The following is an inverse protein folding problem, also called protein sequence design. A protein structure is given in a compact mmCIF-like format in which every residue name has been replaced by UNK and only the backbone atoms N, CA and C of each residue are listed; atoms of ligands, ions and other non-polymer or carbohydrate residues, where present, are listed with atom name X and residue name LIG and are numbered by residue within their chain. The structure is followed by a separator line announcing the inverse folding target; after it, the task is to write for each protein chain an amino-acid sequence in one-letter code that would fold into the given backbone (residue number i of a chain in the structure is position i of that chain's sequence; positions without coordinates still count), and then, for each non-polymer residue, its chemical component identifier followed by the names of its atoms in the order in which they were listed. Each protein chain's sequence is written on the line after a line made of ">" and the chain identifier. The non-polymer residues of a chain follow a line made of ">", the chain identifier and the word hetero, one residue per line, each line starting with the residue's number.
data_IF_996122061721
#
_entry.id   IF_996122061721
#
_cell.length_a   1.000
_cell.length_b   1.000
_cell.length_c   1.000
_cell.angle_alpha   90.00
_cell.angle_beta   90.00
_cell.angle_gamma   90.00
#
_symmetry.space_group_name_H-M   'P 1'
#
loop_
_entity.id
_entity.type
_entity.pdbx_description
1 polymer ?
#
# COMPACT_ATOMS: atom_id res chain seq x y z
N UNK A 1 7.26 5.35 7.82
CA UNK A 1 7.90 3.95 8.27
C UNK A 1 8.48 3.05 7.19
N UNK A 2 9.26 2.25 7.25
CA UNK A 2 10.16 1.78 5.89
C UNK A 2 9.53 0.40 6.14
N UNK A 3 9.36 -0.29 5.10
CA UNK A 3 8.16 -1.59 5.02
C UNK A 3 8.39 -2.12 3.70
N UNK A 4 8.48 -3.29 3.96
CA UNK A 4 9.08 -4.37 2.39
C UNK A 4 7.37 -4.54 1.71
N UNK A 5 7.41 -3.88 0.91
CA UNK A 5 6.22 -4.54 0.07
C UNK A 5 6.37 -4.71 -1.15
N UNK A 6 5.43 -5.96 -1.49
CA UNK A 6 5.18 -6.74 -2.84
C UNK A 6 4.34 -6.42 -3.79
N UNK A 7 4.67 -5.34 -4.89
CA UNK A 7 3.96 -5.04 -5.73
C UNK A 7 3.92 -5.78 -7.12
N UNK A 8 2.34 -5.86 -7.64
CA UNK A 8 2.37 -6.40 -8.98
C UNK A 8 2.17 -5.75 -10.39
N UNK A 9 3.17 -5.40 -10.87
CA UNK A 9 2.95 -4.31 -11.77
C UNK A 9 1.64 -4.76 -13.08
N UNK A 10 1.01 -3.45 -13.09
CA UNK A 10 -0.20 -3.08 -13.86
C UNK A 10 -0.32 -3.47 -15.58
N UNK A 11 1.14 -3.29 -15.86
CA UNK A 11 1.47 -3.38 -16.98
C UNK A 11 0.57 -5.07 -17.72
N UNK A 12 -0.12 -5.26 -18.70
CA UNK A 12 -0.70 -6.24 -19.18
C UNK A 12 0.03 -7.24 -19.82
N UNK A 13 1.67 -7.06 -20.35
CA UNK A 13 2.70 -7.30 -21.05
C UNK A 13 3.39 -8.01 -20.26
N UNK A 14 3.57 -7.20 -18.47
CA UNK A 14 4.82 -7.84 -17.51
C UNK A 14 4.31 -8.70 -16.53
N UNK A 15 2.91 -7.79 -15.50
CA UNK A 15 2.58 -8.82 -14.67
C UNK A 15 3.36 -9.53 -13.83
N UNK A 16 4.42 -8.64 -13.91
CA UNK A 16 5.30 -9.49 -12.45
C UNK A 16 5.77 -9.10 -11.63
N UNK A 17 5.22 -9.65 -10.01
CA UNK A 17 5.96 -9.31 -8.54
C UNK A 17 6.80 -9.20 -8.49
N UNK A 18 6.98 -7.71 -7.68
CA UNK A 18 8.14 -7.49 -7.21
C UNK A 18 8.29 -6.76 -5.91
N UNK A 19 9.18 -7.15 -5.26
CA UNK A 19 9.36 -6.15 -3.89
C UNK A 19 10.19 -5.27 -3.67
N UNK A 20 9.91 -3.77 -3.06
CA UNK A 20 10.54 -3.09 -2.42
C UNK A 20 10.67 -2.12 -1.56
N UNK A 21 11.88 -2.01 -0.94
CA UNK A 21 11.06 -1.51 0.15
C UNK A 21 10.61 0.11 0.27
N UNK A 22 9.46 0.09 0.76
CA UNK A 22 9.23 2.12 0.63
C UNK A 22 8.94 2.24 2.01
N UNK A 23 9.42 3.86 2.15
CA UNK A 23 9.19 4.11 3.40
C UNK A 23 7.61 5.05 2.85
N UNK A 24 6.42 4.72 4.07
CA UNK A 24 5.00 4.68 4.20
C UNK A 24 5.41 6.07 4.77
N UNK A 25 5.12 7.38 3.95
CA UNK A 25 4.98 9.05 4.33
C UNK A 25 3.18 8.91 4.35
N UNK A 26 2.64 10.25 4.64
CA UNK A 26 1.31 10.57 4.15
C UNK A 26 1.75 10.79 3.27
N UNK A 27 1.85 11.12 1.90
CA UNK A 27 1.52 10.96 0.70
C UNK A 27 0.97 10.10 0.22
N UNK A 28 -0.32 9.84 -0.59
CA UNK A 28 -1.13 9.64 -0.91
C UNK A 28 -1.35 8.41 -1.79
N UNK A 29 -0.12 8.64 -3.20
CA UNK A 29 0.01 8.24 -4.43
C UNK A 29 1.50 7.85 -4.40
N UNK A 30 1.98 6.91 -4.59
CA UNK A 30 3.43 6.29 -5.18
C UNK A 30 3.68 6.33 -6.68
N UNK A 31 4.63 7.29 -7.43
CA UNK A 31 5.02 6.75 -8.48
C UNK A 31 6.60 6.31 -8.88
N UNK A 32 6.15 4.91 -9.32
CA UNK A 32 8.08 4.29 -9.36
C UNK A 32 7.55 3.08 -10.69
N UNK A 33 8.82 3.38 -11.32
CA UNK A 33 8.89 2.68 -12.40
C UNK A 33 9.21 0.83 -11.97
N UNK A 34 8.84 -0.01 -12.97
CA UNK A 34 8.85 -1.07 -12.73
C UNK A 34 9.76 -1.49 -13.18
N UNK A 35 11.02 -2.55 -12.33
CA UNK A 35 12.35 -2.92 -12.50
C UNK A 35 12.45 -4.22 -13.43
N UNK A 36 10.81 -4.42 -13.89
CA UNK A 36 11.22 -5.42 -15.64
C UNK A 36 10.78 -4.64 -16.89
N UNK A 37 9.79 -3.64 -16.79
CA UNK A 37 9.78 -3.12 -17.96
C UNK A 37 9.74 -1.55 -17.82
N UNK A 38 10.69 -1.52 -17.30
CA UNK A 38 10.40 0.06 -16.83
C UNK A 38 9.20 1.29 -17.13
N UNK A 39 7.88 0.41 -17.29
CA UNK A 39 6.47 1.38 -17.35
C UNK A 39 6.43 1.66 -15.67
N UNK A 40 6.03 3.21 -15.76
CA UNK A 40 6.08 3.87 -14.56
C UNK A 40 4.28 3.35 -14.22
N UNK A 41 4.52 2.99 -12.84
CA UNK A 41 3.65 2.43 -12.04
C UNK A 41 3.29 3.63 -11.13
N UNK A 42 1.50 3.36 -10.86
CA UNK A 42 1.03 4.54 -9.62
C UNK A 42 0.51 3.44 -8.53
N UNK A 43 0.15 3.78 -7.49
CA UNK A 43 0.01 2.95 -6.64
C UNK A 43 -0.56 3.88 -5.16
N UNK A 44 -1.69 4.28 -4.91
CA UNK A 44 -2.77 4.61 -4.12
C UNK A 44 -2.30 3.93 -2.67
N UNK A 45 -2.32 4.71 -1.93
CA UNK A 45 -2.00 4.05 -0.29
C UNK A 45 -3.45 4.24 0.19
N UNK A 46 -4.01 5.32 0.00
CA UNK A 46 -5.70 5.81 0.58
C UNK A 46 -6.27 4.51 0.77
N UNK A 47 -6.33 3.53 -0.39
CA UNK A 47 -7.74 2.62 -0.11
C UNK A 47 -7.00 1.39 1.16
N UNK A 48 -5.56 1.95 2.01
CA UNK A 48 -5.13 0.87 2.49
C UNK A 48 -4.93 1.29 4.08
N UNK A 49 -5.36 2.95 4.38
CA UNK A 49 -5.41 3.53 5.03
C UNK A 49 -6.40 2.80 5.84
N UNK A 50 -6.40 2.01 7.06
CA UNK A 50 -7.57 1.66 8.09
C UNK A 50 -7.23 2.40 9.01
N UNK A 51 -8.62 2.44 10.02
CA UNK A 51 -8.94 3.26 11.15
C UNK A 51 -8.72 1.75 11.93
N UNK A 52 -7.29 1.81 13.03
CA UNK A 52 -7.13 0.78 13.92
C UNK A 52 -8.71 0.79 15.30
N UNK A 53 -9.28 -0.90 15.16
CA UNK A 53 -10.00 -0.70 16.20
C UNK A 53 -9.01 -1.31 17.19
N UNK A 54 -9.13 -0.73 18.32
CA UNK A 54 -8.27 -1.45 19.80
C UNK A 54 -9.43 -2.16 20.44
N UNK A 55 -9.97 -3.06 20.57
CA UNK A 55 -10.45 -4.40 21.11
C UNK A 55 -9.61 -4.10 22.43
N UNK A 56 -10.06 -3.49 23.16
CA UNK A 56 -9.55 -3.48 24.71
C UNK A 56 -10.60 -4.93 25.88
N UNK A 57 -10.23 -5.98 26.30
CA UNK A 57 -10.75 -7.41 26.42
C UNK A 57 -11.26 -6.94 27.97
N UNK A 58 -11.85 -6.03 28.55
CA UNK A 58 -12.82 -6.23 29.50
C UNK A 58 -13.70 -5.45 29.36
N UNK A 59 -14.25 -4.56 28.84
CA UNK A 59 -15.22 -3.58 29.09
C UNK A 59 -15.50 -2.89 27.66
N UNK A 60 -17.09 -2.49 27.38
CA UNK A 60 -17.31 -2.52 26.00
C UNK A 60 -17.15 -0.96 25.45
N UNK A 61 -16.30 -0.22 26.20
CA UNK A 61 -15.59 1.29 25.65
C UNK A 61 -15.10 0.90 24.36
N UNK A 62 -16.16 1.21 23.40
CA UNK A 62 -15.84 2.13 21.67
C UNK A 62 -14.85 3.22 22.42
N UNK A 63 -13.76 2.91 22.30
CA UNK A 63 -12.91 4.48 21.99
C UNK A 63 -12.24 3.97 20.65
N UNK A 64 -12.73 4.82 20.18
CA UNK A 64 -12.17 5.59 18.62
C UNK A 64 -10.94 5.74 18.67
N UNK A 65 -10.32 5.21 18.42
CA UNK A 65 -8.36 5.19 18.78
C UNK A 65 -8.41 6.39 16.96
N UNK A 66 -7.85 7.50 17.56
CA UNK A 66 -7.29 8.23 16.18
C UNK A 66 -5.93 7.81 15.67
N UNK A 67 -5.66 6.48 16.08
CA UNK A 67 -4.31 5.37 15.29
C UNK A 67 -5.03 5.08 13.72
N UNK A 68 -4.14 5.59 12.78
CA UNK A 68 -4.65 4.92 11.23
C UNK A 68 -3.29 3.82 10.87
N UNK A 69 -3.37 2.74 10.41
CA UNK A 69 -2.89 1.47 10.48
C UNK A 69 -2.72 1.09 8.92
N UNK A 70 -1.87 1.09 7.84
CA UNK A 70 -1.50 0.74 6.54
C UNK A 70 -1.72 -1.24 6.29
N UNK A 71 -2.72 -1.48 6.55
CA UNK A 71 -3.22 -2.86 6.04
C UNK A 71 -2.75 -3.09 4.89
N UNK A 72 -1.66 -3.45 4.24
CA UNK A 72 -1.22 -3.83 2.49
C UNK A 72 -1.70 -5.29 2.70
N UNK A 73 -2.31 -5.67 1.36
CA UNK A 73 -2.25 -7.15 1.23
C UNK A 73 -0.80 -7.56 0.88
N UNK A 74 -0.69 -8.78 0.90
CA UNK A 74 0.66 -9.81 0.62
C UNK A 74 1.06 -8.94 -0.58
N UNK A 75 0.31 -9.07 -1.67
CA UNK A 75 0.16 -8.69 -3.38
C UNK A 75 -0.55 -7.21 -3.33
N UNK A 76 0.58 -6.18 -3.47
CA UNK A 76 -0.23 -4.42 -3.99
C UNK A 76 -0.06 -4.86 -5.64
N UNK A 77 -1.49 -4.83 -5.76
CA UNK A 77 -1.33 -4.43 -7.46
C UNK A 77 -1.27 -2.82 -7.76
N UNK A 78 -0.30 -2.38 -8.76
CA UNK A 78 0.08 -1.41 -9.25
C UNK A 78 -1.11 -0.83 -10.85
N UNK A 79 -0.95 0.69 -10.70
CA UNK A 79 -1.60 0.84 -12.09
C UNK A 79 -0.67 1.03 -13.34
N UNK A 80 -0.83 1.15 -14.36
CA UNK A 80 0.70 2.06 -15.45
C UNK A 80 -0.43 3.32 -14.97
N UNK A 81 0.66 4.17 -14.59
CA UNK A 81 0.48 5.74 -14.77
C UNK A 81 0.97 6.20 -15.78
N UNK A 82 -0.14 6.28 -16.49
CA UNK A 82 -0.57 6.70 -18.08
C UNK A 82 -0.63 8.16 -18.40
N UNK A 83 0.48 9.16 -18.52
CA UNK A 83 0.77 10.50 -18.23
C UNK A 83 -0.44 11.18 -19.75
#
# INVERSE_FOLDING_TARGET
>A
MKKRLTFQCGNANCKRNFSFKREITEEQEFIFPCPFCNTELIVKLEPFKVRKKTFVRGEETHADSDEWEYAFPEVIPTQPHNP
#
